data_IF_979986015849
#
_entry.id   IF_979986015849
#
_cell.length_a   1.000
_cell.length_b   1.000
_cell.length_c   1.000
_cell.angle_alpha   90.00
_cell.angle_beta   90.00
_cell.angle_gamma   90.00
#
_symmetry.space_group_name_H-M   'P 1'
#
loop_
_entity.id
_entity.type
_entity.pdbx_description
1 polymer ?
#
# COMPACT_ATOMS: atom_id res chain seq x y z
N UNK A 1 -4.57 9.13 8.67
CA UNK A 1 -4.12 8.01 7.68
C UNK A 1 -4.88 6.41 7.80
N UNK A 2 -3.98 5.55 7.48
CA UNK A 2 -5.03 4.13 6.98
C UNK A 2 -3.92 3.02 8.07
N UNK A 3 -4.32 2.17 9.25
CA UNK A 3 -3.81 1.26 9.73
C UNK A 3 -3.31 0.25 8.80
N UNK A 4 -2.62 -0.85 9.48
CA UNK A 4 -2.12 -1.91 8.89
C UNK A 4 -2.84 -2.41 8.49
N UNK A 5 -2.92 -3.43 7.52
CA UNK A 5 -3.86 -3.60 6.58
C UNK A 5 -3.60 -4.68 5.24
N UNK A 6 -4.40 -5.70 4.79
CA UNK A 6 -4.21 -6.37 3.32
C UNK A 6 -5.90 -5.52 3.01
N UNK A 7 -5.44 -5.56 1.55
CA UNK A 7 -6.19 -5.22 0.53
C UNK A 7 -7.87 -6.44 0.47
N UNK A 8 -8.99 -6.50 0.49
CA UNK A 8 -9.64 -7.64 0.54
C UNK A 8 -9.01 -8.54 -0.62
N UNK A 9 -9.59 -10.16 -0.43
CA UNK A 9 -8.89 -11.15 -0.78
C UNK A 9 -9.59 -11.15 -2.58
N UNK A 10 -10.60 -10.98 -2.70
CA UNK A 10 -11.09 -10.84 -3.98
C UNK A 10 -10.09 -9.70 -5.43
N UNK A 11 -9.52 -8.90 -4.86
CA UNK A 11 -8.71 -8.31 -5.72
C UNK A 11 -7.24 -8.82 -6.39
N UNK A 12 -6.51 -8.98 -7.19
CA UNK A 12 -5.54 -9.44 -8.11
C UNK A 12 -4.62 -8.20 -7.62
N UNK A 13 -4.33 -7.40 -8.74
CA UNK A 13 -3.47 -5.93 -8.49
C UNK A 13 -3.84 -4.66 -8.21
N UNK A 14 -3.25 -4.06 -7.39
CA UNK A 14 -3.79 -3.05 -6.88
C UNK A 14 -2.28 -2.26 -7.14
N UNK A 15 -3.38 -0.65 -7.90
CA UNK A 15 -2.42 -0.01 -8.60
C UNK A 15 -2.76 1.61 -7.69
N UNK A 16 -1.82 2.50 -6.99
CA UNK A 16 -2.65 3.75 -6.70
C UNK A 16 -1.65 4.98 -7.18
N UNK A 17 -2.85 5.71 -7.56
CA UNK A 17 -1.56 7.56 -8.16
C UNK A 17 -2.04 8.41 -7.14
N UNK A 18 -0.67 8.74 -6.46
CA UNK A 18 -0.40 9.85 -5.24
C UNK A 18 -0.59 11.32 -5.81
N UNK A 19 -1.42 12.00 -4.64
CA UNK A 19 -1.91 13.42 -5.48
C UNK A 19 -1.20 14.24 -3.94
N UNK A 20 -0.96 15.61 -4.27
CA UNK A 20 -0.78 16.77 -3.22
C UNK A 20 -0.03 16.60 -2.45
N UNK A 21 0.17 15.93 -1.09
CA UNK A 21 1.50 16.00 -0.32
C UNK A 21 1.53 14.32 -0.49
N UNK A 22 3.38 13.72 0.04
CA UNK A 22 3.50 12.63 0.16
C UNK A 22 3.61 12.05 1.42
N UNK A 23 3.82 10.78 1.12
CA UNK A 23 3.08 9.95 2.08
C UNK A 23 4.74 8.67 2.42
N UNK A 24 4.92 8.08 3.37
CA UNK A 24 5.49 7.13 3.62
C UNK A 24 4.68 5.81 3.67
N UNK A 25 4.77 4.93 2.71
CA UNK A 25 3.88 3.90 2.62
C UNK A 25 4.61 2.71 3.12
N UNK A 26 4.23 2.41 4.18
CA UNK A 26 4.92 1.25 5.08
C UNK A 26 3.98 -0.01 4.51
N UNK A 27 5.31 -0.89 4.68
CA UNK A 27 5.07 -2.51 4.05
C UNK A 27 5.33 -3.46 5.42
N UNK A 28 4.81 -4.21 6.18
CA UNK A 28 5.15 -5.41 6.93
C UNK A 28 4.40 -6.96 6.73
N UNK A 29 5.70 -7.88 6.99
CA UNK A 29 5.28 -9.01 7.11
C UNK A 29 5.32 -9.69 8.34
N UNK A 30 4.77 -11.04 8.64
CA UNK A 30 5.42 -11.52 9.64
C UNK A 30 6.82 -12.62 9.68
N UNK A 31 7.95 -12.57 9.99
CA UNK A 31 8.92 -13.47 9.84
C UNK A 31 8.99 -14.10 11.04
N UNK A 32 8.80 -15.34 11.20
CA UNK A 32 9.15 -16.14 12.42
C UNK A 32 8.12 -15.14 13.67
N UNK A 33 8.85 -15.23 14.65
CA UNK A 33 8.86 -13.78 15.51
C UNK A 33 9.42 -12.35 15.76
N UNK A 34 9.75 -11.71 14.55
CA UNK A 34 10.09 -10.91 13.83
C UNK A 34 8.84 -10.24 12.90
N UNK A 35 9.70 -9.03 12.60
CA UNK A 35 9.02 -8.48 11.20
C UNK A 35 9.76 -7.93 10.26
N UNK A 36 9.33 -8.47 8.85
CA UNK A 36 9.94 -7.55 8.20
C UNK A 36 9.65 -6.29 7.30
N UNK A 37 10.01 -5.22 7.27
CA UNK A 37 9.30 -3.51 7.07
C UNK A 37 10.24 -3.26 5.87
N UNK A 38 9.09 -2.79 4.92
CA UNK A 38 9.80 -1.56 4.31
C UNK A 38 8.97 -0.41 4.22
N UNK A 39 9.77 0.64 3.88
CA UNK A 39 8.85 1.99 3.53
C UNK A 39 9.48 2.51 2.38
N UNK A 40 8.32 2.63 1.38
CA UNK A 40 8.22 3.49 0.36
C UNK A 40 7.75 5.10 0.28
N UNK A 41 8.93 5.78 -0.05
CA UNK A 41 7.66 7.41 -0.03
C UNK A 41 7.42 7.87 -1.74
N UNK A 42 6.36 8.36 -0.93
CA UNK A 42 4.98 7.71 -2.49
C UNK A 42 5.31 9.48 -2.69
N UNK A 43 5.95 9.98 -3.48
CA UNK A 43 5.61 11.28 -4.30
C UNK A 43 4.32 11.33 -4.49
N UNK A 44 4.29 13.06 -4.60
CA UNK A 44 2.77 13.50 -5.74
C UNK A 44 2.95 13.13 -6.90
N UNK A 45 1.76 12.80 -7.41
CA UNK A 45 1.87 12.53 -8.84
C UNK A 45 2.78 11.09 -9.37
N UNK A 46 3.17 10.51 -8.58
CA UNK A 46 3.74 8.78 -8.34
C UNK A 46 2.95 8.13 -8.90
N UNK A 47 2.85 6.88 -9.17
CA UNK A 47 2.11 5.96 -9.16
C UNK A 47 2.82 4.45 -8.56
N UNK A 48 2.39 3.83 -8.00
CA UNK A 48 2.71 2.67 -7.23
C UNK A 48 2.15 1.52 -7.57
N UNK A 49 2.26 0.16 -8.16
CA UNK A 49 1.92 -0.97 -8.07
C UNK A 49 2.48 -2.09 -7.11
N UNK A 50 1.31 -2.87 -6.11
CA UNK A 50 1.79 -3.79 -5.78
C UNK A 50 0.93 -4.93 -6.09
N UNK A 51 1.72 -5.85 -6.91
CA UNK A 51 1.50 -7.53 -7.19
C UNK A 51 2.64 -8.29 -6.63
N UNK A 52 2.01 -9.96 -6.66
CA UNK A 52 2.68 -10.64 -6.31
C UNK A 52 2.74 -10.38 -4.46
N UNK A 53 3.80 -11.25 -4.15
CA UNK A 53 4.42 -10.97 -2.26
C UNK A 53 3.81 -9.71 -1.59
N UNK A 54 3.96 -8.34 -2.61
CA UNK A 54 3.94 -6.93 -1.73
C UNK A 54 2.37 -7.08 -1.64
N UNK A 55 1.34 -7.58 -2.25
CA UNK A 55 -0.12 -7.72 -2.57
C UNK A 55 -0.42 -8.54 -1.61
N UNK A 56 0.43 -9.88 -1.56
CA UNK A 56 -0.32 -11.57 -1.16
C UNK A 56 0.00 -11.91 0.53
N UNK A 57 0.96 -11.04 0.55
CA UNK A 57 1.97 -11.40 2.31
C UNK A 57 1.96 -10.17 2.92
N UNK A 58 2.43 -9.25 2.65
CA UNK A 58 2.83 -7.61 2.99
C UNK A 58 1.20 -7.17 3.53
N UNK A 59 0.76 -6.64 4.71
CA UNK A 59 0.68 -5.36 5.13
C UNK A 59 1.21 -3.94 4.84
N UNK A 60 0.36 -3.14 4.73
CA UNK A 60 0.43 -1.72 4.23
C UNK A 60 -0.26 -0.66 5.32
N UNK A 61 0.74 0.53 5.33
CA UNK A 61 -0.39 1.43 6.10
C UNK A 61 0.51 2.73 5.85
N UNK A 62 -0.30 3.53 6.18
CA UNK A 62 0.48 4.97 6.20
C UNK A 62 -0.40 5.73 6.87
N UNK A 63 0.32 6.11 8.03
CA UNK A 63 0.50 6.81 8.85
C UNK A 63 -0.66 8.65 8.83
N UNK A 64 -0.95 8.56 9.90
CA UNK A 64 -1.46 10.59 9.53
C UNK A 64 -0.21 11.29 8.75
N UNK A 65 -0.96 11.59 8.03
CA UNK A 65 -0.32 13.20 7.21
C UNK A 65 -0.86 14.57 7.48
N UNK A 66 0.33 15.30 7.76
CA UNK A 66 0.36 17.34 8.25
C UNK A 66 -0.91 17.58 7.23
N UNK A 67 -0.57 17.19 5.80
CA UNK A 67 -1.32 18.19 4.79
C UNK A 67 -2.18 16.96 3.67
N UNK A 68 -3.16 17.75 3.32
CA UNK A 68 -4.11 16.70 1.84
C UNK A 68 -3.51 16.22 1.25
N UNK A 69 -3.61 15.03 1.69
CA UNK A 69 -3.12 14.02 0.81
C UNK A 69 -4.31 12.88 -0.23
N UNK A 70 -4.52 12.73 -1.34
CA UNK A 70 -5.04 12.15 -1.77
C UNK A 70 -5.34 10.60 -2.90
N UNK A 71 -5.58 10.19 -2.90
CA UNK A 71 -4.59 8.93 -3.90
C UNK A 71 -6.31 8.10 -4.26
N UNK A 72 -5.78 7.72 -5.53
CA UNK A 72 -6.75 7.53 -6.75
C UNK A 72 -6.80 5.70 -6.60
N UNK A 73 -7.20 4.42 -6.16
CA UNK A 73 -6.32 3.40 -6.28
C UNK A 73 -7.72 3.04 -7.08
N UNK A 74 -6.88 1.60 -7.91
CA UNK A 74 -7.76 0.51 -9.20
C UNK A 74 -6.80 -0.64 -8.71
N UNK A 75 -8.18 -1.25 -9.05
CA UNK A 75 -7.86 -2.72 -8.40
C UNK A 75 -8.45 -3.90 -9.75
N UNK A 76 -7.48 -5.11 -9.98
CA UNK A 76 -8.37 -6.18 -10.96
C UNK A 76 -9.30 -6.61 -10.27
N UNK A 77 -10.36 -7.87 -10.32
CA UNK A 77 -10.62 -8.53 -9.88
C UNK A 77 -9.86 -9.69 -10.13
N UNK A 78 -9.79 -10.41 -9.27
CA UNK A 78 -9.29 -12.35 -9.33
C UNK A 78 -10.18 -12.82 -10.40
N UNK A 79 -9.54 -13.53 -11.29
CA UNK A 79 -10.31 -14.30 -12.20
C UNK A 79 -10.12 -15.76 -11.26
N UNK A 80 -11.34 -16.33 -11.09
CA UNK A 80 -11.54 -17.72 -10.36
C UNK A 80 -11.34 -18.77 -11.48
#
# INVERSE_FOLDING_TARGET
GIGWHRDKPHFELVAGVSLLAPCSFRLRRKSGAAWDRATIDVEPRSVYLMAGPSRNEWEHSIPPVAQHRYSVTFRTMRVS
#
